data_IF_925835751037
#
_entry.id   IF_925835751037
#
_cell.length_a   1.000
_cell.length_b   1.000
_cell.length_c   1.000
_cell.angle_alpha   90.00
_cell.angle_beta   90.00
_cell.angle_gamma   90.00
#
_symmetry.space_group_name_H-M   'P 1'
#
loop_
_entity.id
_entity.type
_entity.pdbx_description
1 polymer ?
2 non-polymer ?
3 water ?
#
# COMPACT_ATOMS: atom_id res chain seq x y z
N UNK A 4 -22.63 16.05 23.54
CA UNK A 4 -22.81 15.07 22.47
C UNK A 4 -22.72 13.63 23.00
N UNK A 5 -23.26 12.68 22.23
CA UNK A 5 -23.39 11.31 22.68
C UNK A 5 -22.40 10.41 21.95
N UNK A 6 -21.93 9.38 22.64
CA UNK A 6 -21.04 8.40 22.02
C UNK A 6 -21.18 7.06 22.72
N UNK A 7 -20.66 6.01 22.09
CA UNK A 7 -20.60 4.70 22.72
C UNK A 7 -19.14 4.27 22.89
N UNK A 8 -18.76 3.90 24.10
CA UNK A 8 -17.41 3.42 24.35
C UNK A 8 -17.28 1.98 23.87
N UNK A 9 -16.34 1.76 22.94
CA UNK A 9 -16.15 0.45 22.31
C UNK A 9 -14.90 -0.27 22.80
N UNK A 10 -13.94 0.46 23.38
CA UNK A 10 -12.74 -0.19 23.94
C UNK A 10 -12.02 0.71 24.90
N UNK A 11 -11.60 0.16 26.03
CA UNK A 11 -10.80 0.91 26.98
C UNK A 11 -9.40 0.33 27.07
N UNK A 12 -8.39 1.09 26.67
CA UNK A 12 -7.01 0.64 26.84
C UNK A 12 -6.54 1.02 28.25
N UNK A 13 -6.83 2.27 28.62
CA UNK A 13 -6.67 2.76 29.98
C UNK A 13 -7.50 4.03 30.08
N UNK A 14 -7.49 4.70 31.23
CA UNK A 14 -8.40 5.84 31.38
C UNK A 14 -8.01 7.02 30.48
N UNK A 15 -6.78 7.00 29.97
CA UNK A 15 -6.30 8.07 29.10
C UNK A 15 -6.33 7.69 27.62
N UNK A 16 -6.88 6.52 27.32
CA UNK A 16 -6.95 6.05 25.94
C UNK A 16 -8.21 5.23 25.76
N UNK A 17 -9.30 5.91 25.41
CA UNK A 17 -10.61 5.30 25.31
C UNK A 17 -11.13 5.49 23.90
N UNK A 18 -11.53 4.38 23.26
CA UNK A 18 -12.13 4.41 21.93
C UNK A 18 -13.63 4.65 22.01
N UNK A 19 -14.14 5.66 21.30
CA UNK A 19 -15.56 5.98 21.30
C UNK A 19 -16.08 6.16 19.89
N UNK A 20 -17.30 5.72 19.65
CA UNK A 20 -17.96 6.00 18.39
C UNK A 20 -19.00 7.09 18.62
N UNK A 21 -18.78 8.26 18.03
CA UNK A 21 -19.71 9.37 18.20
C UNK A 21 -20.97 9.15 17.38
N UNK A 22 -22.11 9.61 17.89
CA UNK A 22 -23.42 9.23 17.32
C UNK A 22 -23.59 9.61 15.87
N UNK A 23 -22.90 10.66 15.42
CA UNK A 23 -22.96 11.08 14.02
C UNK A 23 -22.61 9.94 13.05
N UNK A 24 -21.82 8.97 13.53
CA UNK A 24 -21.34 7.87 12.70
C UNK A 24 -22.07 6.54 12.90
N UNK A 25 -23.17 6.53 13.65
CA UNK A 25 -23.86 5.26 13.89
C UNK A 25 -24.34 4.57 12.62
N UNK A 26 -24.91 5.33 11.69
CA UNK A 26 -25.41 4.76 10.45
C UNK A 26 -24.26 4.28 9.58
N UNK A 27 -23.16 5.03 9.60
CA UNK A 27 -21.97 4.63 8.85
C UNK A 27 -21.41 3.31 9.38
N UNK A 28 -21.36 3.16 10.71
CA UNK A 28 -20.89 1.91 11.31
C UNK A 28 -21.81 0.75 10.90
N UNK A 29 -23.11 1.00 10.92
CA UNK A 29 -24.08 -0.02 10.54
C UNK A 29 -23.88 -0.48 9.10
N UNK A 30 -23.62 0.47 8.19
CA UNK A 30 -23.41 0.14 6.79
C UNK A 30 -22.13 -0.66 6.58
N UNK A 31 -21.08 -0.30 7.32
CA UNK A 31 -19.82 -1.05 7.24
C UNK A 31 -20.03 -2.51 7.64
N UNK A 32 -20.69 -2.70 8.79
CA UNK A 32 -20.99 -4.04 9.30
C UNK A 32 -21.86 -4.83 8.33
N UNK A 33 -22.90 -4.20 7.81
CA UNK A 33 -23.81 -4.88 6.89
C UNK A 33 -23.07 -5.31 5.63
N UNK A 34 -22.24 -4.42 5.09
CA UNK A 34 -21.50 -4.76 3.88
C UNK A 34 -20.46 -5.86 4.10
N UNK A 35 -19.73 -5.78 5.21
CA UNK A 35 -18.73 -6.80 5.50
C UNK A 35 -19.34 -8.16 5.82
N UNK A 36 -20.51 -8.19 6.42
CA UNK A 36 -21.12 -9.47 6.80
C UNK A 36 -22.15 -9.99 5.80
N UNK A 37 -22.30 -9.32 4.66
CA UNK A 37 -23.38 -9.62 3.74
C UNK A 37 -22.94 -10.29 2.46
N UNK A 38 -21.65 -10.25 2.16
CA UNK A 38 -21.12 -10.81 0.93
C UNK A 38 -19.86 -11.63 1.21
N UNK A 39 -19.51 -12.51 0.28
CA UNK A 39 -18.31 -13.33 0.43
C UNK A 39 -17.05 -12.50 0.34
N UNK A 40 -16.18 -12.63 1.34
CA UNK A 40 -14.91 -11.89 1.35
C UNK A 40 -13.82 -12.76 0.78
N UNK A 41 -12.74 -12.15 0.30
CA UNK A 41 -11.68 -12.92 -0.35
C UNK A 41 -10.49 -13.15 0.57
N UNK A 42 -10.18 -14.42 0.87
CA UNK A 42 -9.00 -14.68 1.70
C UNK A 42 -7.72 -14.18 1.03
N UNK A 43 -6.78 -13.71 1.83
CA UNK A 43 -5.48 -13.32 1.31
C UNK A 43 -4.76 -14.55 0.78
N UNK A 44 -3.80 -14.34 -0.12
CA UNK A 44 -3.03 -15.43 -0.73
C UNK A 44 -1.54 -15.39 -0.38
N UNK A 45 -1.17 -14.46 0.49
CA UNK A 45 0.20 -14.35 0.97
C UNK A 45 0.21 -13.61 2.30
N UNK A 46 1.36 -13.56 2.97
CA UNK A 46 1.38 -12.98 4.32
C UNK A 46 1.27 -11.47 4.31
N UNK A 47 0.67 -10.92 5.37
CA UNK A 47 0.57 -9.47 5.52
C UNK A 47 1.72 -8.95 6.38
N UNK A 48 1.95 -7.65 6.36
CA UNK A 48 3.00 -7.03 7.17
C UNK A 48 2.35 -6.07 8.17
N UNK A 49 3.10 -5.68 9.19
CA UNK A 49 2.61 -4.75 10.20
C UNK A 49 2.05 -3.50 9.52
N UNK A 50 0.92 -3.02 10.02
CA UNK A 50 0.18 -1.87 9.46
C UNK A 50 -0.65 -2.13 8.20
N UNK A 51 -0.60 -3.35 7.65
CA UNK A 51 -1.47 -3.64 6.51
C UNK A 51 -2.93 -3.58 6.94
N UNK A 52 -3.78 -3.06 6.05
CA UNK A 52 -5.20 -3.02 6.27
C UNK A 52 -5.86 -4.23 5.63
N UNK A 53 -6.83 -4.81 6.32
CA UNK A 53 -7.47 -6.04 5.86
C UNK A 53 -8.80 -6.23 6.61
N UNK A 54 -9.37 -7.42 6.52
CA UNK A 54 -10.59 -7.76 7.23
C UNK A 54 -10.38 -9.08 7.97
N UNK A 55 -10.90 -9.21 9.19
CA UNK A 55 -10.82 -10.49 9.88
C UNK A 55 -12.18 -10.91 10.41
N UNK A 56 -12.33 -12.20 10.70
CA UNK A 56 -13.49 -12.68 11.46
C UNK A 56 -13.13 -12.64 12.94
N UNK A 57 -14.01 -12.04 13.74
CA UNK A 57 -13.82 -11.96 15.19
C UNK A 57 -14.39 -13.23 15.82
N UNK A 58 -13.58 -13.93 16.61
CA UNK A 58 -13.99 -15.22 17.16
C UNK A 58 -15.19 -15.08 18.09
N UNK A 59 -15.25 -13.96 18.81
CA UNK A 59 -16.25 -13.76 19.84
C UNK A 59 -17.68 -13.76 19.30
N UNK A 60 -17.87 -13.16 18.13
CA UNK A 60 -19.22 -13.07 17.56
C UNK A 60 -19.34 -13.64 16.15
N UNK A 61 -18.23 -14.15 15.61
CA UNK A 61 -18.17 -14.71 14.25
C UNK A 61 -18.47 -13.72 13.11
N UNK A 62 -18.53 -12.44 13.43
CA UNK A 62 -18.75 -11.42 12.41
C UNK A 62 -17.46 -10.83 11.88
N UNK A 63 -17.55 -10.07 10.79
CA UNK A 63 -16.36 -9.55 10.11
C UNK A 63 -16.10 -8.08 10.38
N UNK A 64 -14.81 -7.72 10.49
CA UNK A 64 -14.40 -6.40 10.91
C UNK A 64 -13.21 -5.87 10.10
N UNK A 65 -13.20 -4.57 9.86
CA UNK A 65 -12.01 -3.95 9.30
C UNK A 65 -10.89 -4.03 10.32
N UNK A 66 -9.70 -4.36 9.85
CA UNK A 66 -8.58 -4.61 10.75
C UNK A 66 -7.27 -4.04 10.25
N UNK A 67 -6.33 -3.86 11.18
CA UNK A 67 -4.97 -3.47 10.84
C UNK A 67 -4.01 -4.39 11.59
N UNK A 68 -2.98 -4.87 10.90
CA UNK A 68 -2.03 -5.78 11.49
C UNK A 68 -1.14 -5.06 12.50
N UNK A 69 -1.16 -5.53 13.75
CA UNK A 69 -0.29 -5.01 14.78
C UNK A 69 1.02 -5.79 14.86
N UNK A 70 0.91 -7.12 14.84
CA UNK A 70 2.08 -7.98 14.95
C UNK A 70 1.96 -9.22 14.08
N UNK A 71 3.07 -9.58 13.43
CA UNK A 71 3.15 -10.81 12.66
C UNK A 71 3.69 -11.87 13.62
N UNK A 72 2.85 -12.83 13.97
CA UNK A 72 3.20 -13.83 14.99
C UNK A 72 3.72 -15.11 14.37
N UNK A 73 4.21 -16.01 15.21
CA UNK A 73 4.60 -17.34 14.77
C UNK A 73 3.37 -18.16 14.43
N UNK A 74 3.58 -19.29 13.75
CA UNK A 74 2.50 -20.20 13.36
C UNK A 74 1.46 -19.54 12.46
N UNK A 75 1.91 -18.56 11.68
CA UNK A 75 1.04 -17.85 10.74
C UNK A 75 -0.17 -17.20 11.40
N UNK A 76 0.03 -16.68 12.60
CA UNK A 76 -1.03 -15.92 13.28
C UNK A 76 -0.69 -14.44 13.24
N UNK A 77 -1.70 -13.60 13.47
CA UNK A 77 -1.51 -12.16 13.52
C UNK A 77 -2.26 -11.58 14.69
N UNK A 78 -1.65 -10.63 15.39
CA UNK A 78 -2.39 -9.79 16.31
C UNK A 78 -2.85 -8.58 15.53
N UNK A 79 -4.16 -8.32 15.57
CA UNK A 79 -4.74 -7.24 14.80
C UNK A 79 -5.56 -6.32 15.70
N UNK A 80 -5.77 -5.09 15.24
CA UNK A 80 -6.74 -4.19 15.86
C UNK A 80 -7.99 -4.12 14.98
N UNK A 81 -9.16 -4.20 15.61
CA UNK A 81 -10.41 -3.96 14.89
C UNK A 81 -10.61 -2.46 14.85
N UNK A 82 -10.17 -1.85 13.76
CA UNK A 82 -9.98 -0.40 13.70
C UNK A 82 -11.21 0.44 13.99
N UNK A 83 -12.39 -0.09 13.71
CA UNK A 83 -13.60 0.67 13.93
C UNK A 83 -14.00 0.67 15.41
N UNK A 84 -13.38 -0.20 16.20
CA UNK A 84 -13.78 -0.39 17.60
C UNK A 84 -12.65 -0.16 18.60
N UNK A 85 -11.46 -0.63 18.26
CA UNK A 85 -10.29 -0.39 19.10
C UNK A 85 -9.70 -1.60 19.80
N UNK A 86 -10.51 -2.63 20.02
CA UNK A 86 -10.02 -3.85 20.66
C UNK A 86 -9.11 -4.64 19.75
N UNK A 87 -8.32 -5.53 20.35
CA UNK A 87 -7.39 -6.34 19.59
C UNK A 87 -7.73 -7.82 19.70
N UNK A 88 -7.21 -8.63 18.80
CA UNK A 88 -7.48 -10.05 18.83
C UNK A 88 -6.46 -10.76 17.96
N UNK A 89 -6.40 -12.08 18.08
CA UNK A 89 -5.45 -12.88 17.32
C UNK A 89 -6.19 -13.80 16.39
N UNK A 90 -5.82 -13.74 15.10
CA UNK A 90 -6.50 -14.52 14.08
C UNK A 90 -5.46 -15.32 13.28
N UNK A 91 -5.93 -16.31 12.54
CA UNK A 91 -5.03 -17.10 11.71
C UNK A 91 -5.40 -17.02 10.24
N UNK A 92 -6.35 -16.15 9.93
CA UNK A 92 -6.81 -15.95 8.55
C UNK A 92 -7.17 -14.50 8.30
N UNK A 93 -6.72 -13.98 7.15
CA UNK A 93 -6.95 -12.59 6.79
C UNK A 93 -7.72 -12.54 5.48
N UNK A 94 -8.57 -11.53 5.35
CA UNK A 94 -9.29 -11.30 4.10
C UNK A 94 -8.89 -9.93 3.55
N UNK A 95 -9.04 -9.76 2.24
CA UNK A 95 -8.78 -8.47 1.61
C UNK A 95 -9.85 -7.46 2.03
N UNK A 96 -9.44 -6.22 2.21
CA UNK A 96 -10.39 -5.13 2.45
C UNK A 96 -11.02 -4.70 1.13
N UNK A 97 -12.35 -4.81 1.01
CA UNK A 97 -13.00 -4.37 -0.22
C UNK A 97 -12.67 -2.91 -0.53
N UNK A 98 -12.50 -2.60 -1.82
CA UNK A 98 -12.03 -1.30 -2.27
C UNK A 98 -12.86 -0.11 -1.76
N UNK A 99 -14.16 -0.33 -1.58
CA UNK A 99 -15.07 0.74 -1.19
C UNK A 99 -14.79 1.32 0.21
N UNK A 100 -13.98 0.61 0.99
CA UNK A 100 -13.66 1.02 2.35
C UNK A 100 -12.31 1.70 2.50
N UNK A 101 -11.49 1.66 1.46
CA UNK A 101 -10.10 2.10 1.52
C UNK A 101 -9.90 3.51 2.12
N UNK A 102 -10.76 4.44 1.73
CA UNK A 102 -10.59 5.84 2.16
C UNK A 102 -11.45 6.25 3.35
N UNK A 103 -12.24 5.32 3.87
CA UNK A 103 -13.10 5.63 5.02
C UNK A 103 -12.29 5.52 6.32
N UNK A 104 -12.19 6.63 7.04
CA UNK A 104 -11.44 6.63 8.31
C UNK A 104 -12.05 5.67 9.33
N UNK A 105 -11.23 5.22 10.31
CA UNK A 105 -11.79 4.40 11.38
C UNK A 105 -12.93 5.14 12.07
N UNK A 106 -13.98 4.41 12.42
CA UNK A 106 -15.17 5.02 13.01
C UNK A 106 -14.85 5.54 14.42
N UNK A 107 -14.32 4.67 15.27
CA UNK A 107 -13.93 5.05 16.62
C UNK A 107 -12.85 6.13 16.67
N UNK A 108 -13.01 7.08 17.58
CA UNK A 108 -11.99 8.09 17.83
C UNK A 108 -11.46 7.86 19.23
N UNK A 109 -10.20 8.24 19.47
CA UNK A 109 -9.61 8.06 20.78
C UNK A 109 -9.67 9.34 21.61
N UNK A 110 -10.12 9.21 22.86
CA UNK A 110 -10.13 10.33 23.79
C UNK A 110 -9.54 9.89 25.12
N UNK A 111 -9.31 10.87 25.99
CA UNK A 111 -8.73 10.62 27.30
C UNK A 111 -9.56 11.26 28.39
N UNK A 112 -9.75 10.56 29.51
CA UNK A 112 -10.32 11.21 30.68
C UNK A 112 -9.23 12.10 31.28
N UNK A 113 -9.63 12.97 32.19
CA UNK A 113 -8.70 13.74 32.98
C UNK A 113 -7.78 12.79 33.76
N UNK A 114 -6.56 13.24 34.09
CA UNK A 114 -5.59 12.40 34.78
C UNK A 114 -5.88 12.30 36.27
N UNK A 115 -5.50 11.17 36.88
CA UNK A 115 -5.60 11.03 38.33
C UNK A 115 -4.61 10.01 38.83
N UNK A 116 -3.84 10.38 39.85
CA UNK A 116 -2.89 9.44 40.44
C UNK A 116 -3.57 8.19 41.00
N UNK A 117 -4.85 8.31 41.32
CA UNK A 117 -5.61 7.16 41.78
C UNK A 117 -5.67 6.12 40.67
N UNK A 118 -5.86 6.59 39.44
CA UNK A 118 -5.95 5.69 38.30
C UNK A 118 -4.59 5.06 38.02
N UNK A 119 -3.51 5.83 38.19
CA UNK A 119 -2.18 5.35 37.82
C UNK A 119 -1.56 4.42 38.85
N UNK A 120 -1.92 4.63 40.12
CA UNK A 120 -1.36 3.85 41.21
C UNK A 120 -2.14 2.55 41.42
N UNK A 121 -3.30 2.46 40.78
CA UNK A 121 -4.22 1.35 40.97
C UNK A 121 -4.82 0.96 39.64
N UNK A 122 -3.98 0.55 38.70
CA UNK A 122 -4.42 0.38 37.31
C UNK A 122 -5.47 -0.71 37.11
N UNK A 123 -5.18 -1.90 37.61
CA UNK A 123 -6.09 -3.03 37.44
C UNK A 123 -7.43 -2.81 38.14
N UNK A 124 -7.38 -2.28 39.36
CA UNK A 124 -8.62 -2.03 40.08
C UNK A 124 -9.45 -0.95 39.39
N UNK A 125 -8.78 0.08 38.89
CA UNK A 125 -9.45 1.15 38.20
C UNK A 125 -10.12 0.62 36.95
N UNK A 126 -9.41 -0.22 36.19
CA UNK A 126 -9.97 -0.69 34.93
C UNK A 126 -11.14 -1.66 35.10
N UNK A 127 -11.07 -2.52 36.10
CA UNK A 127 -12.19 -3.45 36.36
C UNK A 127 -13.41 -2.69 36.88
N UNK A 128 -13.17 -1.69 37.73
CA UNK A 128 -14.25 -0.86 38.22
C UNK A 128 -14.88 -0.07 37.08
N UNK A 129 -14.05 0.44 36.18
CA UNK A 129 -14.52 1.23 35.04
C UNK A 129 -15.37 0.33 34.13
N UNK A 130 -14.91 -0.90 33.91
CA UNK A 130 -15.65 -1.85 33.07
C UNK A 130 -17.05 -2.08 33.59
N UNK A 131 -17.18 -2.23 34.91
CA UNK A 131 -18.46 -2.47 35.54
C UNK A 131 -19.36 -1.24 35.41
N UNK A 132 -18.75 -0.07 35.58
CA UNK A 132 -19.44 1.21 35.40
C UNK A 132 -19.99 1.36 33.98
N UNK A 133 -19.16 1.03 32.99
CA UNK A 133 -19.57 1.14 31.59
C UNK A 133 -20.65 0.12 31.26
N UNK A 134 -20.53 -1.09 31.80
CA UNK A 134 -21.55 -2.10 31.57
C UNK A 134 -22.90 -1.60 32.06
N UNK A 135 -22.89 -0.81 33.14
CA UNK A 135 -24.13 -0.30 33.71
C UNK A 135 -24.86 0.71 32.82
N UNK A 136 -24.19 1.24 31.81
CA UNK A 136 -24.85 2.09 30.83
C UNK A 136 -24.70 1.56 29.40
N UNK A 137 -24.27 0.31 29.30
CA UNK A 137 -23.91 -0.32 28.02
C UNK A 137 -23.00 0.58 27.17
N UNK A 138 -22.07 1.27 27.84
CA UNK A 138 -21.09 2.09 27.16
C UNK A 138 -21.57 3.41 26.60
N UNK A 139 -22.85 3.74 26.79
CA UNK A 139 -23.39 4.98 26.21
C UNK A 139 -23.14 6.17 27.14
N UNK A 140 -22.46 7.19 26.62
CA UNK A 140 -22.01 8.33 27.41
C UNK A 140 -22.25 9.67 26.73
N UNK A 141 -22.46 10.68 27.56
CA UNK A 141 -22.41 12.06 27.09
C UNK A 141 -20.97 12.52 27.18
N UNK A 142 -20.54 13.29 26.19
CA UNK A 142 -19.15 13.70 26.10
C UNK A 142 -19.02 15.21 26.08
N UNK A 143 -18.23 15.76 26.99
CA UNK A 143 -17.87 17.18 26.96
C UNK A 143 -16.36 17.31 26.80
N UNK A 144 -15.91 18.21 25.93
CA UNK A 144 -14.48 18.38 25.70
C UNK A 144 -13.79 19.36 26.65
N UNK A 145 -12.77 18.87 27.35
CA UNK A 145 -11.98 19.70 28.24
C UNK A 145 -10.84 20.35 27.45
N UNK A 146 -10.16 19.55 26.65
CA UNK A 146 -9.04 20.04 25.85
C UNK A 146 -9.01 19.35 24.49
N UNK A 147 -9.53 20.04 23.46
CA UNK A 147 -9.59 19.47 22.13
C UNK A 147 -8.23 19.39 21.44
N UNK A 148 -7.30 20.26 21.84
CA UNK A 148 -6.00 20.31 21.18
C UNK A 148 -5.02 19.25 21.67
N UNK A 149 -5.38 18.59 22.76
CA UNK A 149 -4.57 17.50 23.30
C UNK A 149 -4.67 16.25 22.45
N UNK A 150 -3.70 15.36 22.60
CA UNK A 150 -3.69 14.11 21.85
C UNK A 150 -3.38 12.93 22.78
N UNK A 151 -4.41 12.14 23.14
CA UNK A 151 -5.80 12.29 22.72
C UNK A 151 -6.47 13.50 23.38
N UNK A 152 -7.58 13.99 22.81
CA UNK A 152 -8.31 15.09 23.42
C UNK A 152 -8.84 14.67 24.78
N UNK A 153 -8.83 15.58 25.75
CA UNK A 153 -9.31 15.27 27.08
C UNK A 153 -10.80 15.59 27.21
N UNK A 154 -11.56 14.66 27.79
CA UNK A 154 -13.01 14.80 27.85
C UNK A 154 -13.57 14.47 29.23
N UNK A 155 -14.79 14.92 29.49
CA UNK A 155 -15.57 14.50 30.65
C UNK A 155 -16.68 13.60 30.18
N UNK A 156 -16.82 12.44 30.82
CA UNK A 156 -17.84 11.48 30.41
C UNK A 156 -18.93 11.34 31.46
N UNK A 157 -20.18 11.33 31.04
CA UNK A 157 -21.33 11.16 31.91
C UNK A 157 -22.17 10.00 31.38
N UNK A 158 -22.66 9.11 32.25
CA UNK A 158 -23.48 8.01 31.74
C UNK A 158 -24.72 8.58 31.08
N UNK A 159 -25.04 8.09 29.90
CA UNK A 159 -26.18 8.61 29.13
C UNK A 159 -27.45 7.93 29.60
N UNK A 160 -27.79 8.13 30.87
CA UNK A 160 -28.97 7.53 31.46
C UNK A 160 -29.47 8.41 32.61
N UNK A 161 -30.46 7.93 33.34
CA UNK A 161 -31.13 8.78 34.34
C UNK A 161 -30.23 9.22 35.50
N UNK A 162 -29.14 8.49 35.71
CA UNK A 162 -28.22 8.80 36.81
C UNK A 162 -27.34 10.00 36.47
N UNK A 163 -27.07 10.19 35.19
CA UNK A 163 -26.08 11.16 34.74
C UNK A 163 -24.82 11.06 35.60
N UNK A 164 -24.31 9.85 35.72
CA UNK A 164 -23.18 9.58 36.58
C UNK A 164 -21.89 10.20 36.03
N UNK A 165 -21.21 10.98 36.86
CA UNK A 165 -20.00 11.69 36.43
C UNK A 165 -18.82 10.75 36.59
N UNK A 166 -18.35 10.22 35.47
CA UNK A 166 -17.46 9.06 35.52
C UNK A 166 -16.09 9.34 36.16
N UNK A 167 -15.50 10.50 35.86
CA UNK A 167 -14.18 10.81 36.40
C UNK A 167 -14.23 10.82 37.93
N UNK A 168 -15.16 11.59 38.48
CA UNK A 168 -15.30 11.69 39.91
C UNK A 168 -15.82 10.40 40.55
N UNK A 169 -16.80 9.76 39.91
CA UNK A 169 -17.36 8.54 40.48
C UNK A 169 -16.37 7.39 40.50
N UNK A 170 -15.57 7.28 39.45
CA UNK A 170 -14.60 6.20 39.37
C UNK A 170 -13.54 6.35 40.45
N UNK A 171 -13.09 7.57 40.68
CA UNK A 171 -12.15 7.83 41.76
C UNK A 171 -12.74 7.42 43.11
N UNK A 172 -14.00 7.80 43.31
CA UNK A 172 -14.71 7.51 44.56
C UNK A 172 -14.83 6.01 44.82
N UNK A 173 -15.25 5.25 43.81
CA UNK A 173 -15.38 3.79 43.94
C UNK A 173 -14.07 3.07 44.21
N UNK A 174 -12.99 3.49 43.54
CA UNK A 174 -11.68 2.88 43.74
C UNK A 174 -11.18 3.19 45.15
N UNK A 175 -11.30 4.44 45.58
CA UNK A 175 -10.86 4.81 46.92
C UNK A 175 -11.65 4.07 47.98
N UNK A 176 -12.93 3.84 47.72
CA UNK A 176 -13.80 3.18 48.69
C UNK A 176 -13.41 1.72 48.89
N UNK A 177 -13.01 1.06 47.80
CA UNK A 177 -12.58 -0.33 47.86
C UNK A 177 -11.21 -0.45 48.54
N UNK A 178 -10.29 0.44 48.19
CA UNK A 178 -8.98 0.50 48.86
C UNK A 178 -9.14 0.76 50.36
N UNK A 179 -10.06 1.64 50.72
CA UNK A 179 -10.23 1.99 52.12
C UNK A 179 -10.83 0.82 52.92
N UNK A 180 -11.78 0.12 52.30
CA UNK A 180 -12.40 -1.03 52.95
C UNK A 180 -11.37 -2.09 53.28
N UNK A 181 -10.46 -2.33 52.34
CA UNK A 181 -9.43 -3.34 52.51
C UNK A 181 -8.33 -2.90 53.48
N UNK A 182 -7.95 -1.62 53.41
CA UNK A 182 -6.71 -1.18 54.04
C UNK A 182 -6.89 -0.36 55.31
N UNK A 183 -8.12 0.03 55.61
CA UNK A 183 -8.37 0.80 56.82
C UNK A 183 -9.32 0.08 57.78
N UNK B 1 17.57 -21.68 -32.60
CA UNK B 1 16.75 -21.98 -33.76
C UNK B 1 15.31 -21.48 -33.56
N UNK B 2 14.65 -22.01 -32.54
CA UNK B 2 13.31 -21.55 -32.20
C UNK B 2 13.38 -20.20 -31.51
N UNK B 3 12.61 -19.24 -32.00
CA UNK B 3 12.60 -17.91 -31.41
C UNK B 3 11.18 -17.50 -31.02
N UNK B 4 11.08 -16.40 -30.27
CA UNK B 4 9.83 -15.72 -30.02
C UNK B 4 10.03 -14.24 -30.30
N UNK B 5 8.99 -13.57 -30.80
CA UNK B 5 9.10 -12.19 -31.21
C UNK B 5 8.90 -11.25 -30.03
N UNK B 6 9.64 -10.15 -30.01
CA UNK B 6 9.46 -9.12 -28.99
C UNK B 6 9.79 -7.75 -29.55
N UNK B 7 9.38 -6.72 -28.82
CA UNK B 7 9.84 -5.36 -29.10
C UNK B 7 10.74 -4.92 -27.97
N UNK B 8 11.93 -4.45 -28.29
CA UNK B 8 12.78 -3.80 -27.29
C UNK B 8 12.29 -2.37 -27.08
N UNK B 9 11.90 -2.07 -25.85
CA UNK B 9 11.29 -0.78 -25.56
C UNK B 9 12.27 0.15 -24.86
N UNK B 10 13.33 -0.41 -24.28
CA UNK B 10 14.35 0.41 -23.65
C UNK B 10 15.63 -0.38 -23.42
N UNK B 11 16.77 0.26 -23.68
CA UNK B 11 18.06 -0.34 -23.37
C UNK B 11 18.83 0.53 -22.39
N UNK B 12 19.17 -0.04 -21.24
CA UNK B 12 20.03 0.64 -20.26
C UNK B 12 21.49 0.37 -20.61
N UNK B 13 21.77 -0.87 -20.99
CA UNK B 13 23.07 -1.31 -21.48
C UNK B 13 22.86 -2.69 -22.07
N UNK B 14 23.88 -3.29 -22.69
CA UNK B 14 23.66 -4.55 -23.40
C UNK B 14 23.31 -5.71 -22.46
N UNK B 15 23.54 -5.53 -21.17
CA UNK B 15 23.26 -6.57 -20.18
C UNK B 15 21.93 -6.31 -19.49
N UNK B 16 21.26 -5.24 -19.90
CA UNK B 16 20.03 -4.83 -19.25
C UNK B 16 19.05 -4.24 -20.28
N UNK B 17 18.29 -5.13 -20.92
CA UNK B 17 17.44 -4.77 -22.05
C UNK B 17 16.00 -5.07 -21.72
N UNK B 18 15.13 -4.10 -21.96
CA UNK B 18 13.71 -4.25 -21.66
C UNK B 18 12.95 -4.68 -22.92
N UNK B 19 12.35 -5.86 -22.87
CA UNK B 19 11.61 -6.40 -24.02
C UNK B 19 10.13 -6.65 -23.69
N UNK B 20 9.27 -6.35 -24.64
CA UNK B 20 7.85 -6.69 -24.54
C UNK B 20 7.61 -7.88 -25.45
N UNK B 21 7.36 -9.03 -24.86
CA UNK B 21 7.16 -10.24 -25.65
C UNK B 21 5.76 -10.30 -26.27
N UNK B 22 5.65 -10.94 -27.43
CA UNK B 22 4.42 -10.91 -28.22
C UNK B 22 3.22 -11.46 -27.46
N UNK B 23 3.46 -12.33 -26.49
CA UNK B 23 2.39 -12.88 -25.67
C UNK B 23 1.65 -11.78 -24.92
N UNK B 24 2.31 -10.67 -24.64
CA UNK B 24 1.68 -9.57 -23.90
C UNK B 24 1.17 -8.45 -24.79
N UNK B 25 1.09 -8.69 -26.09
CA UNK B 25 0.66 -7.66 -27.03
C UNK B 25 -0.71 -7.08 -26.66
N UNK B 26 -1.68 -7.95 -26.44
CA UNK B 26 -3.04 -7.50 -26.18
C UNK B 26 -3.14 -6.84 -24.82
N UNK B 27 -2.35 -7.33 -23.88
CA UNK B 27 -2.32 -6.76 -22.54
C UNK B 27 -1.78 -5.33 -22.60
N UNK B 28 -0.68 -5.14 -23.31
CA UNK B 28 -0.10 -3.81 -23.42
C UNK B 28 -1.07 -2.86 -24.12
N UNK B 29 -1.77 -3.37 -25.13
CA UNK B 29 -2.75 -2.58 -25.86
C UNK B 29 -3.86 -2.11 -24.92
N UNK B 30 -4.36 -3.01 -24.09
CA UNK B 30 -5.48 -2.68 -23.22
C UNK B 30 -5.05 -1.70 -22.13
N UNK B 31 -3.82 -1.84 -21.64
CA UNK B 31 -3.30 -0.92 -20.65
C UNK B 31 -3.21 0.50 -21.21
N UNK B 32 -2.65 0.66 -22.41
CA UNK B 32 -2.59 1.97 -23.04
C UNK B 32 -3.98 2.54 -23.29
N UNK B 33 -4.88 1.69 -23.80
CA UNK B 33 -6.25 2.14 -24.06
C UNK B 33 -6.93 2.67 -22.80
N UNK B 34 -6.87 1.88 -21.73
CA UNK B 34 -7.58 2.22 -20.51
C UNK B 34 -6.98 3.41 -19.77
N UNK B 35 -5.65 3.49 -19.72
CA UNK B 35 -5.00 4.62 -19.05
C UNK B 35 -5.19 5.92 -19.82
N UNK B 36 -5.42 5.83 -21.14
CA UNK B 36 -5.58 7.03 -21.95
C UNK B 36 -7.03 7.31 -22.34
N UNK B 37 -7.96 6.49 -21.87
CA UNK B 37 -9.35 6.56 -22.31
C UNK B 37 -10.33 7.07 -21.27
N UNK B 38 -9.82 7.53 -20.15
CA UNK B 38 -10.65 8.17 -19.14
C UNK B 38 -9.80 9.01 -18.19
N UNK B 39 -10.38 10.07 -17.65
CA UNK B 39 -9.67 10.92 -16.72
C UNK B 39 -9.26 10.12 -15.48
N UNK B 40 -8.00 10.24 -15.10
CA UNK B 40 -7.48 9.55 -13.92
C UNK B 40 -7.57 10.41 -12.67
N UNK B 41 -7.50 9.75 -11.51
CA UNK B 41 -7.53 10.43 -10.23
C UNK B 41 -6.13 10.84 -9.80
N UNK B 42 -5.95 12.13 -9.46
CA UNK B 42 -4.63 12.63 -9.05
C UNK B 42 -4.27 12.18 -7.63
N UNK B 43 -2.98 11.99 -7.37
CA UNK B 43 -2.53 11.73 -6.01
C UNK B 43 -2.66 13.04 -5.24
N UNK B 44 -3.00 12.96 -3.96
CA UNK B 44 -3.30 14.16 -3.19
C UNK B 44 -2.29 14.46 -2.09
N UNK B 45 -1.27 13.63 -1.97
CA UNK B 45 -0.19 13.90 -1.02
C UNK B 45 1.13 13.33 -1.49
N UNK B 46 2.20 13.72 -0.81
CA UNK B 46 3.56 13.29 -1.12
C UNK B 46 3.68 11.76 -1.21
N UNK B 47 4.28 11.28 -2.28
CA UNK B 47 4.52 9.85 -2.50
C UNK B 47 5.91 9.43 -2.02
N UNK B 48 6.12 8.13 -1.93
CA UNK B 48 7.39 7.57 -1.45
C UNK B 48 8.03 6.69 -2.52
N UNK B 49 9.34 6.52 -2.43
CA UNK B 49 10.07 5.59 -3.30
C UNK B 49 9.35 4.25 -3.35
N UNK B 50 9.24 3.71 -4.57
CA UNK B 50 8.60 2.42 -4.86
C UNK B 50 7.08 2.41 -4.90
N UNK B 51 6.46 3.57 -4.66
CA UNK B 51 5.01 3.67 -4.83
C UNK B 51 4.63 3.39 -6.27
N UNK B 52 3.55 2.64 -6.46
CA UNK B 52 3.07 2.35 -7.80
C UNK B 52 2.03 3.39 -8.17
N UNK B 53 2.14 3.92 -9.38
CA UNK B 53 1.23 4.97 -9.79
C UNK B 53 1.15 5.09 -11.31
N UNK B 54 0.64 6.22 -11.78
CA UNK B 54 0.51 6.49 -13.20
C UNK B 54 1.02 7.91 -13.46
N UNK B 55 1.76 8.12 -14.54
CA UNK B 55 2.20 9.47 -14.89
C UNK B 55 1.86 9.83 -16.33
N UNK B 56 1.90 11.12 -16.64
CA UNK B 56 1.84 11.56 -18.03
C UNK B 56 3.26 11.81 -18.51
N UNK B 57 3.66 11.06 -19.53
CA UNK B 57 4.97 11.20 -20.17
C UNK B 57 5.02 12.51 -20.93
N UNK B 58 5.95 13.39 -20.56
CA UNK B 58 6.06 14.70 -21.21
C UNK B 58 6.36 14.58 -22.71
N UNK B 59 7.04 13.51 -23.10
CA UNK B 59 7.42 13.32 -24.51
C UNK B 59 6.23 13.17 -25.47
N UNK B 60 5.23 12.41 -25.07
CA UNK B 60 4.10 12.14 -25.96
C UNK B 60 2.74 12.50 -25.36
N UNK B 61 2.76 13.09 -24.17
CA UNK B 61 1.55 13.48 -23.45
C UNK B 61 0.60 12.34 -23.12
N UNK B 62 1.08 11.10 -23.19
CA UNK B 62 0.26 9.95 -22.88
C UNK B 62 0.51 9.40 -21.47
N UNK B 63 -0.40 8.56 -20.99
CA UNK B 63 -0.33 8.05 -19.62
C UNK B 63 0.25 6.63 -19.51
N UNK B 64 1.06 6.42 -18.48
CA UNK B 64 1.84 5.18 -18.30
C UNK B 64 1.82 4.70 -16.85
N UNK B 65 1.89 3.39 -16.65
CA UNK B 65 2.07 2.85 -15.31
C UNK B 65 3.48 3.17 -14.86
N UNK B 66 3.64 3.56 -13.60
CA UNK B 66 4.95 4.01 -13.14
C UNK B 66 5.30 3.55 -11.74
N UNK B 67 6.59 3.61 -11.42
CA UNK B 67 7.06 3.39 -10.07
C UNK B 67 8.05 4.49 -9.69
N UNK B 68 7.91 5.01 -8.48
CA UNK B 68 8.75 6.11 -8.02
C UNK B 68 10.17 5.62 -7.74
N UNK B 69 11.15 6.23 -8.41
CA UNK B 69 12.56 5.95 -8.15
C UNK B 69 13.17 6.93 -7.15
N UNK B 70 12.89 8.22 -7.32
CA UNK B 70 13.43 9.23 -6.42
C UNK B 70 12.38 10.28 -6.11
N UNK B 71 12.40 10.77 -4.88
CA UNK B 71 11.58 11.91 -4.47
C UNK B 71 12.42 13.19 -4.54
N UNK B 72 12.07 14.05 -5.48
CA UNK B 72 12.90 15.21 -5.79
C UNK B 72 12.37 16.49 -5.14
N UNK B 73 13.20 17.54 -5.17
CA UNK B 73 12.79 18.84 -4.66
C UNK B 73 11.73 19.44 -5.57
N UNK B 74 10.99 20.42 -5.06
CA UNK B 74 9.91 21.07 -5.79
C UNK B 74 8.83 20.11 -6.29
N UNK B 75 8.42 19.18 -5.42
CA UNK B 75 7.36 18.23 -5.74
C UNK B 75 7.52 17.47 -7.06
N UNK B 76 8.76 17.17 -7.42
CA UNK B 76 9.01 16.36 -8.61
C UNK B 76 9.38 14.94 -8.22
N UNK B 77 9.28 14.03 -9.19
CA UNK B 77 9.68 12.65 -8.98
C UNK B 77 10.40 12.11 -10.20
N UNK B 78 11.47 11.34 -9.96
CA UNK B 78 12.02 10.52 -11.03
C UNK B 78 11.29 9.20 -10.94
N UNK B 79 10.79 8.72 -12.09
CA UNK B 79 10.03 7.48 -12.13
C UNK B 79 10.47 6.59 -13.29
N UNK B 80 10.19 5.30 -13.17
CA UNK B 80 10.37 4.38 -14.29
C UNK B 80 8.99 4.05 -14.85
N UNK B 81 8.86 4.09 -16.18
CA UNK B 81 7.64 3.65 -16.83
C UNK B 81 7.71 2.15 -16.94
N UNK B 82 7.05 1.48 -16.00
CA UNK B 82 7.32 0.06 -15.76
C UNK B 82 7.05 -0.87 -16.94
N UNK B 83 6.15 -0.48 -17.82
CA UNK B 83 5.81 -1.36 -18.94
C UNK B 83 6.79 -1.23 -20.11
N UNK B 84 7.67 -0.24 -20.05
CA UNK B 84 8.60 0.06 -21.13
C UNK B 84 10.08 0.03 -20.69
N UNK B 85 10.36 0.58 -19.51
CA UNK B 85 11.70 0.52 -18.94
C UNK B 85 12.40 1.87 -18.81
N UNK B 86 12.00 2.83 -19.62
CA UNK B 86 12.65 4.14 -19.59
C UNK B 86 12.30 4.94 -18.33
N UNK B 87 13.14 5.91 -18.00
CA UNK B 87 12.90 6.74 -16.82
C UNK B 87 12.68 8.20 -17.21
N UNK B 88 11.97 8.92 -16.37
CA UNK B 88 11.61 10.30 -16.67
C UNK B 88 11.27 11.04 -15.40
N UNK B 89 11.30 12.37 -15.47
CA UNK B 89 10.96 13.22 -14.33
C UNK B 89 9.59 13.83 -14.58
N UNK B 90 8.72 13.73 -13.58
CA UNK B 90 7.38 14.29 -13.66
C UNK B 90 7.15 15.21 -12.46
N UNK B 91 6.11 16.02 -12.52
CA UNK B 91 5.77 16.88 -11.39
C UNK B 91 4.33 16.68 -10.94
N UNK B 92 3.69 15.63 -11.45
CA UNK B 92 2.33 15.27 -11.04
C UNK B 92 2.17 13.75 -11.13
N UNK B 93 1.49 13.16 -10.15
CA UNK B 93 1.28 11.71 -10.10
C UNK B 93 -0.20 11.39 -10.05
N UNK B 94 -0.58 10.24 -10.60
CA UNK B 94 -1.97 9.78 -10.62
C UNK B 94 -2.12 8.42 -9.95
N UNK B 95 -3.31 8.13 -9.45
CA UNK B 95 -3.55 6.81 -8.86
C UNK B 95 -3.61 5.71 -9.94
N UNK B 96 -3.01 4.57 -9.63
CA UNK B 96 -3.18 3.40 -10.47
C UNK B 96 -4.54 2.80 -10.16
N UNK B 97 -5.40 2.68 -11.16
CA UNK B 97 -6.70 2.03 -10.91
C UNK B 97 -6.53 0.59 -10.43
N UNK B 98 -7.44 0.13 -9.58
CA UNK B 98 -7.30 -1.17 -8.93
C UNK B 98 -7.16 -2.35 -9.89
N UNK B 99 -7.80 -2.27 -11.04
CA UNK B 99 -7.76 -3.38 -12.00
C UNK B 99 -6.35 -3.70 -12.51
N UNK B 100 -5.40 -2.80 -12.32
CA UNK B 100 -4.03 -2.99 -12.80
C UNK B 100 -3.07 -3.50 -11.72
N UNK B 101 -3.51 -3.50 -10.46
CA UNK B 101 -2.61 -3.71 -9.32
C UNK B 101 -1.82 -5.02 -9.36
N UNK B 102 -2.49 -6.10 -9.74
CA UNK B 102 -1.87 -7.41 -9.72
C UNK B 102 -1.09 -7.78 -10.97
N UNK B 103 -1.13 -6.92 -11.98
CA UNK B 103 -0.44 -7.18 -13.24
C UNK B 103 1.03 -6.74 -13.19
N UNK B 104 1.95 -7.69 -13.34
CA UNK B 104 3.37 -7.37 -13.32
C UNK B 104 3.75 -6.51 -14.52
N UNK B 105 4.89 -5.80 -14.44
CA UNK B 105 5.33 -4.97 -15.56
C UNK B 105 5.39 -5.80 -16.83
N UNK B 106 4.94 -5.23 -17.94
CA UNK B 106 4.93 -5.95 -19.20
C UNK B 106 6.33 -6.24 -19.70
N UNK B 107 7.18 -5.21 -19.72
CA UNK B 107 8.56 -5.38 -20.18
C UNK B 107 9.35 -6.28 -19.25
N UNK B 108 10.00 -7.30 -19.82
CA UNK B 108 10.90 -8.16 -19.07
C UNK B 108 12.37 -7.80 -19.37
N UNK B 109 13.23 -7.94 -18.37
CA UNK B 109 14.64 -7.56 -18.51
C UNK B 109 15.51 -8.75 -18.87
N UNK B 110 16.23 -8.65 -19.98
CA UNK B 110 17.13 -9.71 -20.43
C UNK B 110 18.50 -9.12 -20.73
N UNK B 111 19.46 -10.00 -21.00
CA UNK B 111 20.83 -9.58 -21.27
C UNK B 111 21.30 -10.24 -22.54
N UNK B 112 22.07 -9.52 -23.36
CA UNK B 112 22.79 -10.17 -24.44
C UNK B 112 24.00 -10.92 -23.88
N UNK B 113 24.64 -11.70 -24.74
CA UNK B 113 25.90 -12.35 -24.41
C UNK B 113 27.00 -11.33 -24.18
N UNK B 114 28.02 -11.67 -23.38
CA UNK B 114 29.07 -10.69 -23.05
C UNK B 114 30.02 -10.39 -24.20
N UNK B 115 30.54 -9.16 -24.23
CA UNK B 115 31.63 -8.79 -25.14
C UNK B 115 32.46 -7.65 -24.57
N UNK B 116 33.78 -7.82 -24.53
CA UNK B 116 34.66 -6.75 -24.05
C UNK B 116 34.48 -5.51 -24.90
N UNK B 117 34.12 -5.70 -26.17
CA UNK B 117 33.94 -4.58 -27.08
C UNK B 117 32.83 -3.67 -26.57
N UNK B 118 31.78 -4.26 -26.02
CA UNK B 118 30.64 -3.49 -25.51
C UNK B 118 31.06 -2.57 -24.35
N UNK B 119 32.07 -2.98 -23.60
CA UNK B 119 32.41 -2.28 -22.37
C UNK B 119 33.51 -1.21 -22.51
N UNK B 120 34.17 -1.15 -23.67
CA UNK B 120 35.27 -0.21 -23.86
C UNK B 120 34.81 1.24 -23.77
N UNK B 121 33.64 1.52 -24.33
CA UNK B 121 33.04 2.84 -24.28
C UNK B 121 31.53 2.62 -24.20
N UNK B 122 30.99 2.57 -22.98
CA UNK B 122 29.59 2.18 -22.81
C UNK B 122 28.62 3.15 -23.46
N UNK B 123 28.97 4.44 -23.46
CA UNK B 123 28.12 5.44 -24.08
C UNK B 123 28.00 5.20 -25.59
N UNK B 124 29.13 4.86 -26.20
CA UNK B 124 29.16 4.56 -27.62
C UNK B 124 28.39 3.29 -27.95
N UNK B 125 28.56 2.27 -27.12
CA UNK B 125 27.79 1.04 -27.32
C UNK B 125 26.29 1.36 -27.31
N UNK B 126 25.87 2.21 -26.38
CA UNK B 126 24.46 2.51 -26.25
C UNK B 126 23.90 3.27 -27.44
N UNK B 127 24.59 4.32 -27.88
CA UNK B 127 24.08 5.06 -29.04
C UNK B 127 24.11 4.19 -30.29
N UNK B 128 25.12 3.33 -30.39
CA UNK B 128 25.23 2.49 -31.58
C UNK B 128 24.07 1.49 -31.61
N UNK B 129 23.79 0.90 -30.44
CA UNK B 129 22.77 -0.13 -30.31
C UNK B 129 21.39 0.48 -30.56
N UNK B 130 21.13 1.64 -29.99
CA UNK B 130 19.83 2.29 -30.20
C UNK B 130 19.57 2.63 -31.67
N UNK B 131 20.61 3.09 -32.37
CA UNK B 131 20.50 3.39 -33.80
C UNK B 131 20.20 2.12 -34.61
N UNK B 132 20.87 1.03 -34.25
CA UNK B 132 20.64 -0.27 -34.89
C UNK B 132 19.21 -0.72 -34.65
N UNK B 133 18.72 -0.53 -33.44
CA UNK B 133 17.36 -0.92 -33.10
C UNK B 133 16.33 -0.05 -33.83
N UNK B 134 16.66 1.22 -34.05
CA UNK B 134 15.75 2.11 -34.79
C UNK B 134 15.53 1.59 -36.21
N UNK B 135 16.55 0.95 -36.77
CA UNK B 135 16.47 0.42 -38.13
C UNK B 135 15.49 -0.73 -38.26
N UNK B 136 15.10 -1.33 -37.14
CA UNK B 136 14.09 -2.40 -37.18
C UNK B 136 12.90 -2.11 -36.26
N UNK B 137 12.80 -0.86 -35.83
CA UNK B 137 11.75 -0.43 -34.90
C UNK B 137 11.68 -1.28 -33.63
N UNK B 138 12.85 -1.74 -33.16
CA UNK B 138 12.95 -2.54 -31.95
C UNK B 138 12.43 -3.97 -32.07
N UNK B 139 11.93 -4.34 -33.23
CA UNK B 139 11.35 -5.66 -33.41
C UNK B 139 12.44 -6.70 -33.59
N UNK B 140 12.48 -7.66 -32.68
CA UNK B 140 13.51 -8.69 -32.72
C UNK B 140 12.94 -10.08 -32.53
N UNK B 141 13.66 -11.06 -33.09
CA UNK B 141 13.44 -12.46 -32.74
C UNK B 141 14.34 -12.79 -31.56
N UNK B 142 13.78 -13.46 -30.56
CA UNK B 142 14.51 -13.74 -29.32
C UNK B 142 14.70 -15.25 -29.07
N UNK B 143 15.95 -15.66 -28.94
CA UNK B 143 16.29 -17.03 -28.57
C UNK B 143 16.95 -16.99 -27.21
N UNK B 144 16.49 -17.81 -26.29
CA UNK B 144 17.10 -17.86 -24.96
C UNK B 144 18.34 -18.73 -24.95
N UNK B 145 19.47 -18.12 -24.63
CA UNK B 145 20.73 -18.82 -24.53
C UNK B 145 20.83 -19.49 -23.17
N UNK B 146 20.46 -18.74 -22.13
CA UNK B 146 20.44 -19.28 -20.78
C UNK B 146 19.33 -18.61 -19.99
N UNK B 147 18.19 -19.30 -19.89
CA UNK B 147 17.02 -18.72 -19.22
C UNK B 147 17.20 -18.71 -17.71
N UNK B 148 18.18 -19.46 -17.22
CA UNK B 148 18.43 -19.61 -15.78
C UNK B 148 19.29 -18.51 -15.19
N UNK B 149 19.88 -17.67 -16.04
CA UNK B 149 20.70 -16.57 -15.56
C UNK B 149 19.82 -15.42 -15.07
N UNK B 150 20.43 -14.48 -14.36
CA UNK B 150 19.74 -13.27 -13.90
C UNK B 150 20.52 -12.02 -14.24
N UNK B 151 20.07 -11.27 -15.25
CA UNK B 151 18.91 -11.56 -16.11
C UNK B 151 19.20 -12.69 -17.10
N UNK B 152 18.16 -13.24 -17.73
CA UNK B 152 18.40 -14.32 -18.71
C UNK B 152 19.15 -13.84 -19.93
N UNK B 153 20.06 -14.67 -20.42
CA UNK B 153 20.87 -14.35 -21.57
C UNK B 153 20.12 -14.73 -22.84
N UNK B 154 20.01 -13.78 -23.76
CA UNK B 154 19.31 -14.02 -25.02
C UNK B 154 20.19 -13.72 -26.22
N UNK B 155 19.81 -14.28 -27.36
CA UNK B 155 20.44 -13.98 -28.65
C UNK B 155 19.39 -13.32 -29.53
N UNK B 156 19.72 -12.17 -30.09
CA UNK B 156 18.73 -11.38 -30.83
C UNK B 156 19.02 -11.30 -32.32
N UNK B 157 17.96 -11.37 -33.11
CA UNK B 157 18.09 -11.20 -34.56
C UNK B 157 16.96 -10.31 -35.04
N UNK B 158 17.17 -9.58 -36.14
CA UNK B 158 16.07 -8.82 -36.72
C UNK B 158 15.16 -9.78 -37.48
N UNK B 159 13.91 -9.38 -37.68
CA UNK B 159 12.97 -10.23 -38.40
C UNK B 159 12.67 -9.67 -39.79
N UNK B 160 13.43 -8.65 -40.18
CA UNK B 160 13.34 -8.12 -41.53
C UNK B 160 14.18 -8.97 -42.48
N UNK B 161 14.34 -8.52 -43.73
CA UNK B 161 15.02 -9.33 -44.74
C UNK B 161 16.51 -9.54 -44.49
N UNK B 162 17.07 -8.76 -43.57
CA UNK B 162 18.49 -8.85 -43.23
C UNK B 162 18.82 -10.05 -42.34
N UNK B 163 17.84 -10.53 -41.57
CA UNK B 163 18.08 -11.53 -40.53
C UNK B 163 19.35 -11.20 -39.76
N UNK B 164 19.44 -9.94 -39.36
CA UNK B 164 20.65 -9.36 -38.81
C UNK B 164 21.00 -9.90 -37.42
N UNK B 165 22.24 -10.39 -37.27
CA UNK B 165 22.69 -10.94 -36.00
C UNK B 165 23.20 -9.81 -35.11
N UNK B 166 22.36 -9.41 -34.16
CA UNK B 166 22.60 -8.19 -33.42
C UNK B 166 23.88 -8.23 -32.59
N UNK B 167 24.19 -9.36 -31.97
CA UNK B 167 25.40 -9.48 -31.16
C UNK B 167 26.65 -9.22 -31.99
N UNK B 168 26.86 -9.99 -33.05
CA UNK B 168 28.04 -9.80 -33.90
C UNK B 168 28.02 -8.47 -34.63
N UNK B 169 26.84 -8.05 -35.09
CA UNK B 169 26.75 -6.81 -35.85
C UNK B 169 27.05 -5.58 -34.98
N UNK B 170 26.54 -5.57 -33.75
CA UNK B 170 26.84 -4.48 -32.83
C UNK B 170 28.33 -4.44 -32.50
N UNK B 171 28.94 -5.61 -32.28
CA UNK B 171 30.38 -5.69 -32.04
C UNK B 171 31.12 -5.00 -33.18
N UNK B 172 30.77 -5.38 -34.40
CA UNK B 172 31.45 -4.89 -35.60
C UNK B 172 31.35 -3.37 -35.73
N UNK B 173 30.16 -2.82 -35.50
CA UNK B 173 29.94 -1.39 -35.63
C UNK B 173 30.66 -0.58 -34.55
N UNK B 174 30.60 -1.08 -33.31
CA UNK B 174 31.24 -0.40 -32.19
C UNK B 174 32.76 -0.43 -32.33
N UNK B 175 33.28 -1.59 -32.72
CA UNK B 175 34.72 -1.74 -32.96
C UNK B 175 35.22 -0.75 -34.01
N UNK B 176 34.43 -0.57 -35.06
CA UNK B 176 34.78 0.32 -36.16
C UNK B 176 34.88 1.77 -35.70
N UNK B 177 33.91 2.20 -34.91
CA UNK B 177 33.89 3.60 -34.48
C UNK B 177 34.95 3.83 -33.40
N UNK B 178 35.08 2.89 -32.47
CA UNK B 178 36.13 2.96 -31.45
C UNK B 178 37.50 3.22 -32.07
N UNK B 179 37.80 2.48 -33.14
CA UNK B 179 39.10 2.62 -33.80
C UNK B 179 39.20 3.98 -34.46
N UNK B 180 38.10 4.43 -35.05
CA UNK B 180 38.07 5.70 -35.74
C UNK B 180 38.28 6.87 -34.79
N UNK B 181 37.67 6.82 -33.62
CA UNK B 181 37.72 7.96 -32.71
C UNK B 181 38.81 7.90 -31.65
N UNK B 182 39.60 6.83 -31.64
CA UNK B 182 40.68 6.74 -30.65
C UNK B 182 41.70 7.86 -30.82
N UNK B 183 42.03 8.52 -29.72
CA UNK B 183 42.96 9.66 -29.79
C UNK B 183 44.41 9.19 -29.91
#
# INVERSE_FOLDING_TARGET
AVTTKAIITHVENTSRIYLQFSEKDSLMDIICEKLNGSKLQPKTEKAAVDDMCVVQFADDLEFYRSRILEVLEDDQYKVILIDYGNTTVVDKLYELPQEFTLIKPVAEICSMEPSAIFEKNKALTLTTFDALLDSCKGVVAVEFVNKSASPPVVRLTTKDKRSLKIYEHLQKLVQAELKLIQK
AVTTKAIITHVENTSRIYLQFSEKDSLMDIICEKLNGSKLQPKTEKAAVDDMCVVQFADDLEFYRSRILEVLEDDQYKVILIDYGNTTVVDKLYELPQEFTLIKPVAEICSMEPSAIFEKNKALTLTTFDALLDSCKGVVAVEFVNKSASPPVVRLTTKDKRSLKIYEHLQKLVQAELKLIQK
#
